data_IF_177665044443
#
_entry.id   IF_177665044443
#
_cell.length_a   1.000
_cell.length_b   1.000
_cell.length_c   1.000
_cell.angle_alpha   90.00
_cell.angle_beta   90.00
_cell.angle_gamma   90.00
#
_symmetry.space_group_name_H-M   'P 1'
#
loop_
_entity.id
_entity.type
_entity.pdbx_description
1 polymer ?
#
# COMPACT_ATOMS: atom_id res chain seq x y z
N UNK A 1 -8.36 -4.85 9.12
CA UNK A 1 -7.70 -5.65 7.53
C UNK A 1 -6.31 -5.58 8.07
N UNK A 2 -5.44 -7.38 8.36
CA UNK A 2 -4.39 -7.84 8.48
C UNK A 2 -3.81 -8.84 7.79
N UNK A 3 -2.53 -8.98 7.93
CA UNK A 3 -1.77 -10.08 6.77
C UNK A 3 -2.35 -11.43 7.72
N UNK A 4 -2.95 -12.09 6.97
CA UNK A 4 -3.49 -13.49 7.34
C UNK A 4 -1.59 -14.81 6.98
N UNK A 5 -1.38 -14.49 5.84
CA UNK A 5 -0.29 -15.24 5.61
C UNK A 5 0.32 -14.64 4.45
N UNK A 6 1.53 -14.95 4.03
CA UNK A 6 2.69 -14.51 3.15
C UNK A 6 3.58 -15.62 2.25
N UNK A 7 3.54 -15.93 1.45
CA UNK A 7 3.60 -17.08 0.12
C UNK A 7 4.98 -15.87 -0.34
N UNK A 8 6.22 -17.19 -0.55
CA UNK A 8 7.05 -16.56 -1.60
C UNK A 8 7.58 -17.41 -2.36
N UNK A 9 8.06 -16.95 -3.46
CA UNK A 9 8.35 -18.22 -4.23
C UNK A 9 9.53 -17.15 -5.46
N UNK A 10 10.68 -18.06 -5.60
CA UNK A 10 11.82 -17.62 -6.61
C UNK A 10 12.61 -16.25 -6.23
N UNK A 11 12.48 -16.10 -4.27
CA UNK A 11 12.89 -14.66 -4.51
C UNK A 11 14.82 -14.92 -3.36
N UNK A 12 15.59 -15.12 -3.92
CA UNK A 12 16.97 -14.91 -3.00
C UNK A 12 17.17 -16.29 -2.72
N UNK A 13 17.11 -16.49 -1.07
CA UNK A 13 17.13 -18.02 -0.34
C UNK A 13 16.00 -18.01 -0.28
N UNK A 14 15.08 -18.24 -0.52
CA UNK A 14 13.63 -18.99 -0.71
C UNK A 14 12.87 -19.42 -1.97
N UNK A 15 13.16 -20.41 -2.35
CA UNK A 15 12.35 -20.95 -3.40
C UNK A 15 11.03 -20.93 -3.65
N UNK A 16 10.20 -21.49 -2.74
CA UNK A 16 8.70 -21.79 -2.22
C UNK A 16 8.42 -21.62 -0.63
N UNK A 17 8.14 -21.13 -0.14
CA UNK A 17 7.81 -21.17 1.15
C UNK A 17 6.41 -20.23 1.85
N UNK A 18 5.57 -20.94 2.52
CA UNK A 18 4.55 -19.71 3.18
C UNK A 18 4.10 -19.45 4.62
N UNK A 19 4.07 -18.46 4.85
CA UNK A 19 4.35 -18.07 6.12
C UNK A 19 2.92 -17.78 7.16
N UNK A 20 2.11 -18.48 7.93
CA UNK A 20 0.88 -17.93 8.59
C UNK A 20 1.59 -16.41 9.46
N UNK A 21 1.08 -15.88 9.71
CA UNK A 21 1.43 -14.00 10.09
C UNK A 21 0.20 -13.90 11.61
N UNK A 22 0.36 -13.73 12.84
CA UNK A 22 -0.43 -13.82 13.32
C UNK A 22 0.62 -12.03 13.96
N UNK A 23 -0.38 -11.56 15.25
CA UNK A 23 -0.13 -9.86 15.57
C UNK A 23 1.06 -10.19 16.17
N UNK A 24 2.00 -11.24 16.40
CA UNK A 24 3.37 -11.03 16.84
C UNK A 24 4.06 -12.39 16.54
N UNK A 25 5.12 -12.19 15.49
CA UNK A 25 5.90 -13.10 14.86
C UNK A 25 7.57 -12.92 14.81
N UNK A 26 8.16 -14.18 15.63
CA UNK A 26 9.56 -13.89 15.74
C UNK A 26 10.04 -14.82 14.99
N UNK A 27 10.86 -14.55 13.83
CA UNK A 27 11.97 -15.39 12.94
C UNK A 27 12.75 -15.58 13.77
N UNK A 28 13.40 -16.94 13.86
CA UNK A 28 14.46 -17.30 14.56
C UNK A 28 15.28 -18.00 13.53
N UNK A 29 16.53 -18.54 13.19
CA UNK A 29 17.13 -19.44 12.52
C UNK A 29 18.50 -18.92 12.65
N UNK A 30 19.57 -19.50 11.41
CA UNK A 30 20.70 -19.94 11.48
C UNK A 30 20.55 -17.92 10.39
N UNK A 31 22.11 -17.53 10.44
CA UNK A 31 22.10 -16.21 9.11
C UNK A 31 22.15 -17.16 8.06
N UNK A 32 21.93 -16.03 7.11
CA UNK A 32 21.16 -17.18 5.71
C UNK A 32 19.81 -17.76 5.41
N UNK A 33 18.98 -18.22 6.11
CA UNK A 33 18.07 -19.08 6.41
C UNK A 33 16.87 -18.34 5.65
N UNK A 34 16.95 -17.29 5.40
CA UNK A 34 16.07 -16.40 4.60
C UNK A 34 14.80 -15.31 5.53
N UNK A 35 15.82 -15.06 6.61
CA UNK A 35 14.68 -14.62 7.89
C UNK A 35 14.44 -12.68 7.19
N UNK A 36 15.87 -12.30 6.84
CA UNK A 36 16.16 -11.03 5.94
C UNK A 36 15.28 -10.72 4.82
N UNK A 37 15.56 -12.15 3.69
CA UNK A 37 14.03 -12.23 2.98
C UNK A 37 12.98 -12.28 2.84
N UNK A 38 12.35 -12.76 4.27
CA UNK A 38 11.14 -12.49 4.14
C UNK A 38 10.63 -11.10 4.35
N UNK A 39 11.31 -10.42 5.19
CA UNK A 39 11.14 -8.93 5.25
C UNK A 39 11.42 -8.30 3.98
N UNK A 40 12.59 -8.58 3.39
CA UNK A 40 12.25 -7.80 2.12
C UNK A 40 11.36 -7.95 1.12
N UNK A 41 10.74 -9.28 1.33
CA UNK A 41 9.60 -9.35 0.43
C UNK A 41 8.95 -8.74 0.64
N UNK A 42 8.11 -8.43 1.57
CA UNK A 42 7.20 -7.27 2.03
C UNK A 42 7.38 -5.65 1.78
N UNK A 43 8.68 -5.66 2.08
CA UNK A 43 9.32 -4.35 1.50
C UNK A 43 9.17 -4.46 -0.10
N UNK A 44 9.42 -5.56 -0.66
CA UNK A 44 9.18 -5.45 -2.37
C UNK A 44 7.59 -5.49 -2.22
N UNK A 45 6.58 -5.78 -1.51
CA UNK A 45 5.34 -6.12 -1.61
C UNK A 45 4.56 -4.52 -1.50
N UNK A 46 4.58 -3.75 -0.46
CA UNK A 46 4.86 -2.69 -0.17
C UNK A 46 5.20 -0.86 -1.05
N UNK A 47 6.22 -1.74 -1.69
CA UNK A 47 7.31 -1.00 -2.54
C UNK A 47 7.90 0.24 -1.40
N UNK A 48 8.22 -0.67 -0.26
CA UNK A 48 9.29 0.35 0.79
C UNK A 48 10.36 0.30 0.39
N UNK A 49 10.96 1.84 0.36
CA UNK A 49 12.28 1.91 0.14
C UNK A 49 13.54 2.49 1.25
N UNK A 50 12.76 2.94 2.27
CA UNK A 50 13.53 3.27 3.20
C UNK A 50 14.09 2.22 4.09
N UNK A 51 15.05 2.40 4.01
CA UNK A 51 16.16 1.49 5.03
C UNK A 51 16.52 0.23 4.09
N UNK A 52 16.49 0.05 2.90
CA UNK A 52 16.63 -0.75 1.86
C UNK A 52 18.33 -0.80 0.74
N UNK A 53 18.52 -1.67 0.82
CA UNK A 53 20.12 -1.46 0.01
C UNK A 53 19.71 -1.27 -1.53
N UNK A 54 19.04 -2.10 -1.80
CA UNK A 54 18.47 -2.96 -3.13
C UNK A 54 17.11 -1.97 -3.51
N UNK A 55 16.98 -1.87 -4.64
CA UNK A 55 15.60 -1.47 -5.79
C UNK A 55 14.38 -2.52 -4.93
N UNK A 56 13.07 -2.13 -5.03
CA UNK A 56 12.14 -2.45 -4.80
C UNK A 56 11.07 -2.97 -5.68
N UNK A 57 11.35 -1.98 -6.46
CA UNK A 57 10.43 -1.88 -7.84
C UNK A 57 10.46 -2.52 -9.06
N UNK A 58 12.31 -2.34 -9.28
CA UNK A 58 12.80 -3.07 -10.16
C UNK A 58 14.24 -3.78 -9.57
N UNK A 59 13.42 -5.41 -9.85
CA UNK A 59 14.93 -6.46 -9.17
C UNK A 59 15.40 -6.70 -10.24
N UNK A 60 16.55 -7.23 -9.66
CA UNK A 60 18.03 -7.55 -11.06
C UNK A 60 17.77 -9.05 -10.63
N UNK A 61 18.89 -9.97 -11.60
CA UNK A 61 18.80 -11.03 -11.52
C UNK A 61 19.48 -12.07 -10.02
N UNK A 62 20.33 -11.01 -9.71
CA UNK A 62 20.54 -11.92 -8.11
C UNK A 62 18.99 -12.00 -7.05
N UNK A 63 18.69 -10.83 -7.72
CA UNK A 63 17.12 -11.23 -6.27
C UNK A 63 16.39 -12.51 -6.78
N UNK A 64 16.89 -13.14 -8.26
CA UNK A 64 16.07 -14.51 -8.42
C UNK A 64 16.60 -15.72 -7.80
N UNK A 65 15.94 -16.35 -7.17
CA UNK A 65 16.77 -17.76 -6.28
C UNK A 65 17.86 -18.29 -7.36
N UNK A 66 18.70 -18.53 -6.61
CA UNK A 66 20.24 -19.14 -7.67
C UNK A 66 20.41 -18.39 -8.95
N UNK A 67 19.82 -17.34 -9.52
CA UNK A 67 19.36 -16.42 -10.61
C UNK A 67 18.84 -17.15 -11.26
N UNK A 68 17.67 -18.10 -11.26
CA UNK A 68 16.65 -18.54 -12.02
C UNK A 68 15.74 -17.52 -12.43
N UNK A 69 16.18 -16.96 -13.05
CA UNK A 69 15.48 -15.84 -14.10
C UNK A 69 14.44 -16.46 -15.56
N UNK A 70 14.26 -17.83 -15.40
CA UNK A 70 12.99 -18.49 -16.15
C UNK A 70 11.86 -18.70 -15.56
N UNK A 71 11.98 -18.73 -14.30
CA UNK A 71 10.75 -18.28 -13.06
C UNK A 71 10.49 -16.99 -13.10
N UNK A 72 9.47 -16.70 -12.55
CA UNK A 72 9.41 -15.16 -12.22
C UNK A 72 9.16 -15.35 -10.59
N UNK A 73 9.73 -14.05 -10.03
CA UNK A 73 9.43 -13.81 -8.66
C UNK A 73 7.69 -13.69 -8.70
N UNK A 74 7.14 -14.62 -7.04
CA UNK A 74 5.61 -13.88 -6.72
C UNK A 74 6.18 -13.59 -5.19
N UNK A 75 5.07 -12.98 -5.08
CA UNK A 75 5.28 -12.50 -3.27
C UNK A 75 3.53 -12.17 -3.52
N UNK A 76 3.16 -13.21 -2.85
CA UNK A 76 1.48 -13.85 -2.74
C UNK A 76 1.03 -13.17 -0.89
N UNK A 77 0.37 -12.37 -0.74
CA UNK A 77 -0.23 -11.74 0.91
C UNK A 77 -1.44 -12.09 0.78
N UNK A 78 -1.76 -12.31 1.12
CA UNK A 78 -3.64 -12.73 1.78
C UNK A 78 -3.75 -11.94 3.21
N UNK A 79 -4.63 -10.83 2.95
CA UNK A 79 -5.37 -10.41 4.14
C UNK A 79 -6.79 -10.90 4.71
N UNK A 80 -7.12 -10.65 5.98
CA UNK A 80 -8.03 -11.22 6.26
C UNK A 80 -8.71 -9.79 7.11
N UNK A 81 -9.88 -10.03 8.31
CA UNK A 81 -10.31 -8.93 9.11
C UNK A 81 -10.95 -7.42 8.25
N UNK A 82 -11.13 -7.11 7.18
CA UNK A 82 -11.25 -6.29 6.11
C UNK A 82 -12.52 -6.04 6.68
N UNK A 83 -12.69 -4.18 7.11
CA UNK A 83 -13.64 -3.76 7.46
C UNK A 83 -14.40 -3.26 5.70
N UNK A 84 -15.82 -2.41 6.22
CA UNK A 84 -17.14 -2.65 5.26
C UNK A 84 -16.17 -1.44 4.66
N UNK A 85 -15.54 -0.69 4.40
CA UNK A 85 -15.31 0.05 3.65
C UNK A 85 -14.25 -0.12 2.16
N UNK A 86 -13.07 -1.18 3.08
CA UNK A 86 -12.36 -1.97 2.67
C UNK A 86 -13.24 -3.53 1.96
N UNK A 87 -13.65 -3.85 1.97
CA UNK A 87 -14.87 -4.64 1.18
C UNK A 87 -15.29 -4.38 0.28
N UNK A 88 -16.16 -3.06 0.02
CA UNK A 88 -16.65 -2.40 -0.76
C UNK A 88 -15.64 -2.54 -1.89
N UNK A 89 -14.47 -1.26 -1.58
CA UNK A 89 -13.42 -0.70 -2.15
C UNK A 89 -12.78 -2.08 -2.84
N UNK A 90 -12.22 -3.06 -2.29
CA UNK A 90 -11.79 -4.42 -2.82
C UNK A 90 -12.53 -5.42 -3.51
N UNK A 91 -14.18 -5.27 -3.79
CA UNK A 91 -15.26 -6.34 -3.86
C UNK A 91 -14.99 -7.12 -4.92
N UNK A 92 -13.89 -6.61 -6.50
CA UNK A 92 -13.67 -7.75 -7.43
C UNK A 92 -12.47 -8.74 -7.00
N UNK A 93 -11.91 -8.51 -5.65
CA UNK A 93 -10.79 -9.39 -5.54
C UNK A 93 -11.27 -9.71 -4.39
N UNK A 94 -12.12 -9.40 -3.59
CA UNK A 94 -11.91 -9.72 -2.24
C UNK A 94 -13.21 -10.94 -2.14
N UNK A 95 -12.69 -12.39 -2.23
CA UNK A 95 -13.53 -13.75 -1.81
C UNK A 95 -13.45 -14.52 -0.19
N UNK A 96 -14.29 -15.10 0.01
CA UNK A 96 -14.19 -15.97 0.98
C UNK A 96 -14.04 -15.18 2.29
N UNK A 97 -14.17 -14.56 2.78
CA UNK A 97 -13.33 -12.90 3.59
C UNK A 97 -12.04 -12.83 3.58
N UNK A 98 -11.54 -13.26 2.67
CA UNK A 98 -10.07 -12.61 2.14
C UNK A 98 -9.68 -12.18 0.58
N UNK A 99 -9.19 -11.23 1.08
CA UNK A 99 -7.91 -10.68 0.05
C UNK A 99 -6.94 -10.96 -0.32
N UNK A 100 -6.71 -11.36 -1.50
CA UNK A 100 -5.36 -11.74 -1.78
C UNK A 100 -4.87 -10.76 -3.01
N UNK A 101 -3.47 -10.96 -2.74
CA UNK A 101 -2.68 -9.63 -3.70
C UNK A 101 -0.97 -10.57 -3.74
N UNK A 102 -0.54 -10.47 -5.40
CA UNK A 102 0.72 -10.62 -5.89
C UNK A 102 1.44 -10.00 -6.11
N UNK A 103 2.44 -9.51 -5.75
CA UNK A 103 3.36 -8.86 -6.43
C UNK A 103 4.16 -9.82 -7.11
N UNK A 104 4.46 -9.64 -8.51
CA UNK A 104 5.39 -10.49 -9.86
C UNK A 104 6.07 -9.86 -10.40
N UNK A 105 7.32 -10.27 -10.39
CA UNK A 105 8.45 -9.79 -11.21
C UNK A 105 8.55 -10.82 -12.28
N UNK A 106 8.63 -10.61 -13.45
CA UNK A 106 9.19 -11.37 -14.48
C UNK A 106 10.56 -10.73 -15.28
N UNK A 107 11.38 -12.06 -15.01
CA UNK A 107 13.12 -10.90 -15.50
C UNK A 107 12.55 -10.41 -17.25
N UNK A 108 13.26 -9.38 -17.60
CA UNK A 108 13.17 -8.93 -19.24
C UNK A 108 14.64 -9.25 -19.05
N UNK A 109 15.14 -9.57 -20.13
CA UNK A 109 16.64 -9.89 -20.57
C UNK A 109 17.48 -8.64 -21.58
N UNK A 110 16.45 -8.43 -22.21
CA UNK A 110 17.26 -7.19 -22.74
C UNK A 110 17.12 -5.70 -22.13
N UNK A 111 16.11 -5.68 -21.05
CA UNK A 111 16.48 -4.38 -20.21
C UNK A 111 17.26 -4.85 -18.48
N UNK A 112 17.68 -6.08 -18.78
CA UNK A 112 18.71 -6.79 -17.44
C UNK A 112 17.60 -6.32 -16.76
N UNK A 113 16.80 -6.53 -15.92
CA UNK A 113 15.42 -5.77 -14.79
C UNK A 113 13.96 -6.82 -14.93
N UNK A 114 13.66 -7.11 -13.51
CA UNK A 114 12.41 -7.38 -13.85
C UNK A 114 11.59 -6.32 -12.77
N UNK A 115 10.38 -5.66 -13.37
CA UNK A 115 9.85 -4.61 -13.28
C UNK A 115 8.52 -5.40 -12.32
N UNK A 116 8.63 -5.28 -11.06
CA UNK A 116 7.60 -5.30 -9.87
C UNK A 116 6.10 -4.63 -10.26
N UNK A 117 5.01 -6.26 -10.61
CA UNK A 117 4.24 -5.75 -10.43
C UNK A 117 2.55 -6.41 -9.98
N UNK A 118 1.82 -5.62 -9.26
CA UNK A 118 0.78 -6.04 -8.22
C UNK A 118 -0.48 -6.61 -8.96
N UNK A 119 -1.00 -7.33 -8.69
CA UNK A 119 -2.38 -8.50 -9.25
C UNK A 119 -3.06 -8.45 -8.15
N UNK A 120 -4.31 -8.64 -8.57
CA UNK A 120 -5.45 -9.04 -7.10
C UNK A 120 -5.97 -10.77 -7.68
N UNK A 121 -6.19 -11.40 -6.99
CA UNK A 121 -5.87 -12.78 -7.21
C UNK A 121 -7.40 -12.73 -6.30
N UNK A 122 -8.46 -13.91 -7.01
CA UNK A 122 -9.53 -14.26 -6.04
C UNK A 122 -9.22 -16.08 -6.30
N UNK A 123 -9.82 -16.33 -5.02
CA UNK A 123 -10.01 -17.73 -4.85
C UNK A 123 -11.08 -18.31 -5.36
N UNK A 124 -10.93 -19.01 -6.61
CA UNK A 124 -12.23 -19.78 -7.06
C UNK A 124 -11.92 -21.11 -7.99
N UNK A 125 -12.80 -22.10 -8.19
CA UNK A 125 -12.81 -23.12 -9.10
C UNK A 125 -11.82 -23.06 -10.49
N UNK A 126 -10.93 -23.35 -10.97
CA UNK A 126 -10.42 -23.30 -12.30
C UNK A 126 -11.28 -23.58 -13.58
N UNK A 127 -12.26 -24.39 -13.56
CA UNK A 127 -13.36 -24.71 -14.34
C UNK A 127 -14.07 -23.69 -14.31
N UNK A 128 -14.28 -22.59 -13.70
CA UNK A 128 -15.69 -21.45 -13.33
C UNK A 128 -14.88 -20.27 -14.11
N UNK A 129 -13.39 -20.12 -14.28
CA UNK A 129 -12.49 -19.53 -14.35
C UNK A 129 -13.27 -18.89 -16.31
N UNK A 130 -13.42 -19.98 -17.06
CA UNK A 130 -14.47 -19.84 -18.30
C UNK A 130 -15.54 -18.66 -18.43
N UNK A 131 -16.38 -19.11 -17.58
CA UNK A 131 -17.60 -18.41 -17.43
C UNK A 131 -17.49 -16.67 -17.01
N UNK A 132 -16.52 -16.94 -16.05
CA UNK A 132 -16.43 -15.24 -15.10
C UNK A 132 -15.29 -14.62 -16.18
N UNK A 133 -14.62 -14.76 -17.25
CA UNK A 133 -13.80 -14.40 -18.28
C UNK A 133 -14.50 -13.51 -19.32
N UNK A 134 -15.74 -14.64 -19.92
CA UNK A 134 -16.62 -14.56 -20.69
C UNK A 134 -17.51 -12.86 -20.15
N UNK A 135 -17.78 -13.62 -19.12
CA UNK A 135 -19.04 -12.48 -17.96
C UNK A 135 -18.23 -10.79 -18.14
N UNK A 136 -16.44 -10.82 -17.95
CA UNK A 136 -15.61 -9.65 -17.90
C UNK A 136 -15.58 -9.33 -19.48
N UNK A 137 -15.55 -9.98 -20.17
CA UNK A 137 -15.85 -9.46 -21.43
C UNK A 137 -16.73 -9.38 -22.26
N UNK A 138 -17.97 -9.10 -21.39
CA UNK A 138 -19.19 -8.35 -22.16
C UNK A 138 -19.78 -9.41 -23.07
N UNK A 139 -20.02 -10.57 -23.10
CA UNK A 139 -19.84 -11.53 -23.77
C UNK A 139 -21.83 -11.79 -23.83
N UNK A 140 -22.13 -12.24 -24.76
CA UNK A 140 -23.58 -12.65 -24.75
C UNK A 140 -24.66 -13.68 -23.93
N UNK A 141 -25.80 -12.88 -23.10
CA UNK A 141 -26.32 -13.44 -22.19
C UNK A 141 -26.63 -15.33 -22.57
N UNK A 142 -27.21 -15.75 -23.87
CA UNK A 142 -27.14 -16.94 -24.41
C UNK A 142 -25.64 -17.37 -24.53
N UNK A 143 -24.46 -17.14 -24.82
CA UNK A 143 -23.14 -17.74 -24.55
C UNK A 143 -23.18 -18.20 -23.19
N UNK A 144 -23.43 -16.81 -22.30
CA UNK A 144 -23.02 -17.67 -20.77
C UNK A 144 -23.79 -18.27 -20.45
N UNK A 145 -25.18 -18.68 -20.79
CA UNK A 145 -25.83 -19.53 -20.54
C UNK A 145 -25.51 -21.43 -20.97
N UNK A 146 -24.69 -21.07 -21.90
CA UNK A 146 -24.63 -22.33 -22.16
C UNK A 146 -23.63 -22.50 -22.19
N UNK A 147 -22.09 -21.83 -21.29
CA UNK A 147 -21.29 -22.13 -19.95
C UNK A 147 -21.93 -22.94 -18.95
N UNK A 148 -22.65 -22.18 -18.29
CA UNK A 148 -23.34 -22.04 -16.96
C UNK A 148 -24.58 -23.61 -17.15
N UNK A 149 -24.40 -24.29 -18.39
CA UNK A 149 -25.31 -25.14 -18.19
C UNK A 149 -24.26 -26.43 -18.38
N UNK A 150 -23.08 -26.48 -18.81
CA UNK A 150 -21.80 -26.90 -18.99
C UNK A 150 -21.41 -27.41 -17.10
N UNK A 151 -21.45 -26.44 -17.03
CA UNK A 151 -20.79 -26.59 -15.42
C UNK A 151 -21.95 -26.64 -14.86
N UNK A 152 -23.49 -26.57 -14.96
CA UNK A 152 -24.78 -26.96 -14.22
C UNK A 152 -24.41 -28.71 -14.09
N UNK A 153 -24.51 -29.38 -15.33
CA UNK A 153 -24.26 -30.95 -15.74
C UNK A 153 -23.28 -31.38 -14.59
N UNK A 154 -21.91 -31.04 -14.93
CA UNK A 154 -20.44 -31.11 -14.38
C UNK A 154 -20.50 -31.02 -12.22
N UNK A 155 -21.09 -30.07 -12.22
CA UNK A 155 -21.13 -29.18 -11.21
C UNK A 155 -22.52 -29.92 -10.06
N UNK A 156 -23.39 -30.20 -10.34
CA UNK A 156 -24.77 -30.18 -10.16
C UNK A 156 -25.85 -28.79 -9.46
N UNK A 157 -24.99 -27.95 -10.14
CA UNK A 157 -25.60 -26.72 -10.25
C UNK A 157 -27.07 -26.18 -9.93
N UNK A 158 -27.49 -24.97 -9.19
CA UNK A 158 -28.88 -24.81 -9.12
C UNK A 158 -29.45 -24.37 -10.90
N UNK A 159 -30.57 -24.32 -10.70
CA UNK A 159 -31.03 -23.69 -11.84
C UNK A 159 -31.16 -22.10 -11.64
N UNK A 160 -30.16 -21.05 -12.79
CA UNK A 160 -30.16 -19.64 -12.41
C UNK A 160 -30.91 -19.18 -13.74
N UNK A 161 -31.81 -18.31 -13.82
CA UNK A 161 -32.82 -17.16 -15.07
C UNK A 161 -31.79 -16.67 -15.19
N UNK A 162 -31.18 -15.90 -14.62
CA UNK A 162 -30.19 -14.67 -15.16
C UNK A 162 -28.35 -14.43 -14.77
N UNK A 163 -28.04 -13.78 -15.98
CA UNK A 163 -26.66 -14.17 -15.72
C UNK A 163 -26.31 -13.22 -14.67
N UNK A 164 -26.73 -12.76 -13.53
CA UNK A 164 -25.87 -12.11 -12.03
C UNK A 164 -26.58 -13.79 -11.35
N UNK A 165 -27.52 -14.59 -11.16
CA UNK A 165 -27.58 -15.38 -10.69
C UNK A 165 -27.01 -16.77 -10.79
N UNK A 166 -26.53 -16.64 -12.04
CA UNK A 166 -25.62 -17.69 -12.53
C UNK A 166 -24.37 -17.64 -11.86
N UNK A 167 -23.87 -16.27 -12.04
CA UNK A 167 -22.54 -16.05 -11.44
C UNK A 167 -22.41 -15.76 -9.52
N UNK A 168 -23.75 -15.85 -8.97
CA UNK A 168 -23.79 -15.85 -7.81
C UNK A 168 -23.94 -17.40 -7.24
N UNK A 169 -24.66 -18.04 -7.89
CA UNK A 169 -24.31 -19.69 -7.64
C UNK A 169 -23.35 -20.35 -8.19
N UNK A 170 -22.46 -19.90 -8.76
CA UNK A 170 -21.32 -20.68 -9.13
C UNK A 170 -20.08 -19.74 -7.78
N UNK A 171 -20.25 -18.66 -6.96
CA UNK A 171 -19.55 -18.02 -6.14
C UNK A 171 -19.85 -18.56 -4.85
N UNK A 172 -21.53 -19.05 -4.58
CA UNK A 172 -21.99 -19.64 -3.41
C UNK A 172 -20.91 -21.08 -3.79
N UNK A 173 -20.91 -22.02 -4.90
CA UNK A 173 -20.86 -23.46 -4.67
C UNK A 173 -19.05 -22.85 -4.58
N UNK A 174 -18.23 -22.29 -5.06
CA UNK A 174 -16.78 -21.85 -4.89
C UNK A 174 -16.86 -21.56 -3.29
N UNK A 175 -17.37 -20.86 -2.48
CA UNK A 175 -17.67 -20.61 -0.78
C UNK A 175 -17.70 -21.49 -0.27
N UNK A 176 -18.94 -22.77 -0.86
CA UNK A 176 -18.54 -24.03 -0.26
C UNK A 176 -17.62 -24.85 -0.38
N UNK A 177 -16.98 -24.92 -1.20
CA UNK A 177 -15.62 -25.68 -1.36
C UNK A 177 -14.56 -25.45 -1.52
N UNK A 178 -14.10 -24.27 -0.68
CA UNK A 178 -13.04 -23.54 -0.28
C UNK A 178 -11.62 -24.60 -0.85
N UNK A 179 -11.60 -25.72 -0.76
CA UNK A 179 -10.50 -26.44 -0.79
C UNK A 179 -10.19 -27.24 -2.35
N UNK A 180 -11.46 -26.83 -3.10
CA UNK A 180 -10.94 -26.75 -4.51
C UNK A 180 -10.99 -25.86 -5.36
N UNK A 181 -10.67 -24.70 -4.78
CA UNK A 181 -10.26 -23.37 -5.00
C UNK A 181 -8.58 -23.35 -5.62
N UNK A 182 -8.26 -22.98 -6.65
CA UNK A 182 -6.99 -21.92 -6.71
C UNK A 182 -6.53 -20.77 -6.92
N UNK A 183 -5.75 -20.06 -7.14
CA UNK A 183 -5.65 -18.68 -7.18
C UNK A 183 -5.60 -18.16 -8.69
N UNK A 184 -6.75 -17.79 -8.91
CA UNK A 184 -7.27 -16.66 -10.25
C UNK A 184 -6.69 -15.47 -10.31
N UNK A 185 -5.42 -15.42 -11.12
CA UNK A 185 -5.11 -14.37 -11.65
C UNK A 185 -6.21 -13.33 -12.04
N UNK A 186 -6.61 -11.84 -11.91
CA UNK A 186 -7.28 -11.24 -12.54
C UNK A 186 -6.28 -10.41 -13.63
N UNK A 187 -7.12 -10.25 -14.95
CA UNK A 187 -6.48 -9.70 -16.16
C UNK A 187 -5.67 -8.27 -16.26
N UNK A 188 -6.42 -7.58 -14.67
CA UNK A 188 -6.59 -6.37 -14.65
C UNK A 188 -5.13 -6.00 -13.57
N UNK A 189 -4.50 -4.76 -13.39
CA UNK A 189 -3.52 -4.55 -12.42
C UNK A 189 -4.02 -3.96 -11.54
N UNK A 190 -3.71 -4.69 -10.17
CA UNK A 190 -4.62 -4.26 -8.94
C UNK A 190 -4.59 -2.59 -8.27
N UNK A 191 -3.50 -2.05 -9.31
CA UNK A 191 -3.59 -0.60 -9.03
C UNK A 191 -3.99 0.59 -10.12
N UNK A 192 -4.42 -0.51 -11.61
CA UNK A 192 -4.57 0.18 -12.62
C UNK A 192 -3.70 0.78 -13.53
N UNK A 193 -3.24 1.93 -14.41
CA UNK A 193 -2.58 2.82 -14.88
C UNK A 193 -2.19 4.13 -13.87
N UNK A 194 -3.05 3.92 -12.53
CA UNK A 194 -2.02 4.82 -11.37
C UNK A 194 -0.32 4.04 -11.19
N UNK A 195 0.07 4.40 -11.02
CA UNK A 195 1.48 4.11 -10.92
C UNK A 195 1.77 4.50 -9.37
N UNK A 196 1.01 3.92 -8.16
CA UNK A 196 1.75 3.72 -6.86
C UNK A 196 0.42 4.62 -5.80
N UNK A 197 -0.23 4.74 -6.15
CA UNK A 197 -1.29 5.12 -5.75
C UNK A 197 -2.08 3.73 -4.65
N UNK A 198 -1.18 3.23 -3.94
CA UNK A 198 -1.48 2.16 -3.09
C UNK A 198 -2.55 2.00 -2.25
N UNK A 199 -3.76 1.50 -2.56
CA UNK A 199 -5.14 1.61 -1.91
C UNK A 199 -5.17 0.52 -0.44
N UNK A 200 -4.33 -0.23 -0.56
CA UNK A 200 -3.78 -0.50 0.92
C UNK A 200 -3.72 0.05 1.39
N UNK A 201 -2.69 1.55 1.18
CA UNK A 201 -2.62 2.27 2.36
C UNK A 201 -3.41 2.96 3.01
N UNK A 202 -4.47 3.11 2.67
CA UNK A 202 -5.48 3.63 3.55
C UNK A 202 -6.21 3.00 4.59
N UNK A 203 -5.27 1.79 4.89
CA UNK A 203 -6.03 0.72 5.75
C UNK A 203 -4.85 -0.18 6.26
N UNK A 204 -3.88 -0.13 5.95
CA UNK A 204 -2.47 -0.70 6.63
C UNK A 204 -1.20 0.47 6.47
N UNK A 205 -0.66 0.40 7.19
CA UNK A 205 0.57 1.41 7.00
C UNK A 205 1.99 0.13 7.56
N UNK A 206 2.81 0.08 6.08
CA UNK A 206 3.74 -1.03 6.98
C UNK A 206 4.72 -0.41 6.82
N UNK A 207 5.92 -0.46 7.83
CA UNK A 207 6.93 0.73 8.38
C UNK A 207 8.24 -0.40 8.93
N UNK A 208 9.28 -0.46 8.22
CA UNK A 208 10.25 -1.39 8.50
C UNK A 208 11.59 -0.68 8.83
N UNK A 209 12.02 -1.22 10.03
CA UNK A 209 13.38 -0.97 10.55
C UNK A 209 14.01 -2.01 10.53
N UNK A 210 15.56 -1.66 9.54
CA UNK A 210 16.42 -2.58 9.39
C UNK A 210 17.58 -2.61 10.76
N UNK A 211 18.66 -3.96 10.51
CA UNK A 211 19.23 -4.16 11.79
C UNK A 211 20.21 -3.13 11.84
N UNK A 212 20.55 -2.35 10.69
CA UNK A 212 21.68 -1.04 11.02
C UNK A 212 21.45 -0.40 9.72
N UNK A 213 21.45 1.15 9.98
CA UNK A 213 21.11 1.74 9.06
C UNK A 213 22.39 2.78 7.95
N UNK A 214 22.59 2.27 6.86
CA UNK A 214 23.60 2.47 6.30
C UNK A 214 23.87 4.39 6.61
N UNK A 215 25.34 4.44 6.77
CA UNK A 215 25.46 5.67 7.13
C UNK A 215 24.94 6.83 6.43
N UNK A 216 25.04 6.85 4.87
CA UNK A 216 24.59 7.56 3.55
C UNK A 216 22.92 7.58 4.16
N UNK A 217 22.02 6.37 4.73
CA UNK A 217 20.54 6.31 4.76
C UNK A 217 20.41 7.21 6.19
N UNK A 218 21.07 7.11 6.99
CA UNK A 218 21.31 8.08 8.18
C UNK A 218 21.19 9.40 8.01
N UNK A 219 21.60 10.47 7.02
CA UNK A 219 21.17 11.39 6.36
C UNK A 219 19.97 11.86 6.12
N UNK A 220 18.96 10.82 5.99
CA UNK A 220 17.58 11.14 5.54
C UNK A 220 17.10 11.68 6.78
N UNK A 221 16.68 12.71 6.92
CA UNK A 221 15.62 13.23 7.61
C UNK A 221 14.42 13.56 7.02
N UNK A 222 13.33 12.57 7.14
CA UNK A 222 12.25 12.80 6.43
C UNK A 222 10.82 12.08 6.81
N UNK A 223 9.63 12.79 6.16
CA UNK A 223 8.51 11.94 6.59
C UNK A 223 8.43 10.86 6.05
N UNK A 224 8.89 10.66 5.12
CA UNK A 224 9.12 9.22 4.61
C UNK A 224 9.98 8.21 5.55
N UNK A 225 10.85 8.24 6.41
CA UNK A 225 11.49 7.45 6.94
C UNK A 225 10.83 6.61 8.04
N UNK A 226 11.21 5.97 8.52
CA UNK A 226 10.54 4.96 9.45
C UNK A 226 10.08 5.72 10.79
N UNK A 227 11.48 6.33 11.35
CA UNK A 227 11.28 7.17 12.03
C UNK A 227 10.08 8.47 12.27
N UNK A 228 10.03 8.83 11.08
CA UNK A 228 9.44 10.41 10.72
C UNK A 228 7.79 9.77 10.34
N UNK A 229 7.68 8.53 9.80
CA UNK A 229 6.11 8.01 9.87
C UNK A 229 5.49 7.46 11.35
N UNK A 230 6.46 6.78 11.80
CA UNK A 230 6.13 6.76 13.45
C UNK A 230 5.50 7.96 14.30
N UNK A 231 6.53 8.58 14.45
CA UNK A 231 5.91 10.15 14.94
C UNK A 231 5.19 10.38 14.19
N UNK A 232 4.93 10.80 12.74
CA UNK A 232 3.40 11.42 12.36
C UNK A 232 2.09 10.67 12.96
N UNK A 233 2.59 9.63 13.20
CA UNK A 233 1.34 8.42 13.73
C UNK A 233 1.40 8.59 14.97
N UNK A 234 2.28 9.14 15.61
CA UNK A 234 1.90 9.02 17.29
C UNK A 234 1.38 11.15 17.33
N UNK A 235 1.81 11.57 16.65
CA UNK A 235 1.55 13.24 16.46
C UNK A 235 -0.35 13.19 15.91
N UNK A 236 -0.99 12.24 14.96
CA UNK A 236 -2.24 12.47 14.32
C UNK A 236 -2.78 12.03 15.53
N UNK A 237 -2.50 10.74 15.90
CA UNK A 237 -3.42 10.26 17.11
C UNK A 237 -3.71 11.56 18.28
N UNK A 238 -2.92 12.64 18.52
CA UNK A 238 -2.99 13.37 19.25
C UNK A 238 -3.68 14.57 18.82
N UNK A 239 -3.38 15.10 17.62
CA UNK A 239 -3.95 16.58 17.08
C UNK A 239 -4.35 16.40 15.59
N UNK A 240 -5.51 16.67 15.78
CA UNK A 240 -6.27 17.05 14.13
C UNK A 240 -6.38 18.27 13.57
N UNK A 241 -4.93 17.91 12.48
CA UNK A 241 -5.07 19.63 11.80
C UNK A 241 -6.24 19.57 10.72
N UNK A 242 -6.74 18.25 10.14
CA UNK A 242 -7.43 18.36 8.90
C UNK A 242 -8.57 19.31 8.87
N UNK A 243 -9.22 19.24 10.14
CA UNK A 243 -10.38 20.78 10.44
C UNK A 243 -9.80 21.92 9.73
N UNK A 244 -8.65 22.00 10.57
CA UNK A 244 -8.67 23.46 10.49
C UNK A 244 -7.40 23.81 9.57
N UNK A 245 -6.75 23.15 8.91
CA UNK A 245 -6.52 23.41 7.84
C UNK A 245 -7.48 23.32 6.82
N UNK A 246 -8.17 22.47 6.18
CA UNK A 246 -9.38 22.84 5.39
C UNK A 246 -10.10 24.32 5.62
N UNK A 247 -10.26 24.83 6.52
CA UNK A 247 -10.57 26.05 6.95
C UNK A 247 -10.28 26.91 6.35
N UNK A 248 -8.62 27.04 6.55
CA UNK A 248 -7.33 28.00 6.10
C UNK A 248 -7.79 28.18 4.50
N UNK A 249 -7.81 26.76 3.86
CA UNK A 249 -7.54 26.33 2.60
C UNK A 249 -8.43 27.30 2.30
N UNK A 250 -9.99 26.52 3.00
CA UNK A 250 -11.09 27.86 2.04
C UNK A 250 -11.34 29.21 2.33
N UNK A 251 -11.05 29.64 3.32
CA UNK A 251 -10.65 31.07 3.18
C UNK A 251 -9.54 31.76 2.32
N UNK A 252 -8.55 30.96 1.62
CA UNK A 252 -7.52 31.72 1.27
C UNK A 252 -7.95 31.07 -0.59
N UNK A 253 -8.91 30.19 -0.45
CA UNK A 253 -9.48 30.06 -1.64
C UNK A 253 -10.56 30.85 -2.24
N UNK A 254 -11.30 31.63 -0.95
CA UNK A 254 -12.33 32.27 -1.24
C UNK A 254 -11.48 33.89 -1.72
N UNK A 255 -10.18 34.17 -0.79
CA UNK A 255 -9.45 35.48 -1.37
C UNK A 255 -8.77 35.30 -2.67
N UNK A 256 -8.75 34.36 -3.35
CA UNK A 256 -7.94 33.77 -4.48
C UNK A 256 -9.04 34.25 -5.48
N UNK A 257 -10.57 33.64 -5.51
CA UNK A 257 -11.88 34.01 -6.42
C UNK A 257 -11.87 35.26 -6.65
N UNK A 258 -12.15 35.93 -4.84
CA UNK A 258 -12.19 37.26 -5.40
C UNK A 258 -11.07 38.37 -6.13
N UNK A 259 -9.83 38.01 -6.10
CA UNK A 259 -8.68 38.32 -6.65
C UNK A 259 -8.90 38.52 -8.33
N UNK A 260 -9.52 37.57 -8.56
CA UNK A 260 -9.81 36.74 -9.79
C UNK A 260 -10.82 37.56 -10.53
N UNK A 261 -12.19 37.96 -10.08
CA UNK A 261 -13.45 38.61 -9.88
C UNK A 261 -13.00 39.83 -10.20
N UNK A 262 -12.57 40.77 -9.21
CA UNK A 262 -11.84 41.71 -9.46
C UNK A 262 -10.46 42.02 -10.79
N UNK A 263 -10.03 41.33 -10.81
CA UNK A 263 -9.13 41.30 -12.52
C UNK A 263 -10.15 40.87 -13.44
N UNK A 264 -10.89 40.77 -13.39
CA UNK A 264 -11.85 40.63 -14.75
C UNK A 264 -11.76 41.54 -15.73
N UNK A 265 -11.65 42.36 -15.04
CA UNK A 265 -12.27 44.07 -16.45
C UNK A 265 -10.89 44.32 -16.45
N UNK A 266 -9.62 43.89 -16.31
CA UNK A 266 -8.67 44.01 -17.10
C UNK A 266 -8.60 42.89 -18.28
N UNK A 267 -9.18 42.08 -18.25
CA UNK A 267 -9.76 41.42 -19.46
C UNK A 267 -11.07 41.65 -20.82
N UNK A 268 -11.67 43.21 -19.99
CA UNK A 268 -12.89 42.90 -21.02
C UNK A 268 -12.37 43.22 -22.29
N UNK A 269 -11.54 45.04 -22.24
CA UNK A 269 -10.80 45.31 -23.77
C UNK A 269 -10.61 44.24 -24.48
N UNK A 270 -9.92 43.21 -24.26
CA UNK A 270 -9.17 42.49 -25.20
C UNK A 270 -10.45 41.24 -25.22
N UNK A 271 -11.24 41.13 -24.61
CA UNK A 271 -12.35 40.65 -24.62
C UNK A 271 -13.65 41.17 -25.76
N UNK A 272 -13.78 42.81 -25.60
CA UNK A 272 -14.71 42.89 -26.52
C UNK A 272 -13.77 42.99 -28.54
N UNK A 273 -12.27 43.20 -28.09
CA UNK A 273 -11.61 43.82 -29.46
C UNK A 273 -11.15 42.10 -29.88
N UNK A 274 -11.36 41.06 -29.59
CA UNK A 274 -11.53 39.62 -30.07
C UNK A 274 -13.21 39.52 -30.37
N UNK A 275 -14.58 39.92 -29.47
CA UNK A 275 -15.32 39.36 -30.31
C UNK A 275 -15.83 40.53 -31.58
N UNK A 276 -15.11 41.47 -31.77
CA UNK A 276 -15.45 42.72 -32.82
C UNK A 276 -14.68 41.61 -34.17
N UNK A 277 -13.79 41.08 -33.91
CA UNK A 277 -12.92 40.30 -35.18
C UNK A 277 -13.67 39.35 -35.26
N UNK A 278 -13.65 38.22 -34.16
CA UNK A 278 -14.92 37.42 -34.66
C UNK A 278 -15.95 37.37 -35.28
N UNK A 279 -16.76 38.54 -34.92
CA UNK A 279 -18.02 38.78 -35.80
C UNK A 279 -17.45 38.88 -37.29
N UNK A 280 -16.51 39.96 -37.20
CA UNK A 280 -16.05 40.48 -39.44
C UNK A 280 -15.97 38.78 -39.79
N UNK A 281 -15.33 38.01 -39.18
CA UNK A 281 -15.09 36.84 -40.41
C UNK A 281 -16.05 35.41 -39.92
N UNK A 282 -16.80 35.48 -38.84
CA UNK A 282 -17.43 34.06 -38.69
C UNK A 282 -19.65 34.65 -39.13
N UNK A 283 -19.99 34.82 -38.14
CA UNK A 283 -21.55 35.18 -38.15
C UNK A 283 -21.96 36.83 -37.35
N UNK A 284 -22.69 37.50 -37.53
CA UNK A 284 -22.84 38.48 -36.08
C UNK A 284 -23.17 37.99 -35.16
N UNK A 285 -24.28 36.69 -34.81
CA UNK A 285 -24.82 36.17 -33.29
C UNK A 285 -23.17 35.85 -32.40
N UNK A 286 -21.99 35.58 -33.07
CA UNK A 286 -20.88 35.06 -32.59
C UNK A 286 -19.96 36.09 -31.17
N UNK A 287 -20.71 35.09 -30.18
CA UNK A 287 -20.34 35.76 -28.72
C UNK A 287 -18.60 35.16 -28.44
N UNK A 288 -17.58 36.20 -28.11
CA UNK A 288 -16.58 35.62 -27.46
C UNK A 288 -16.37 36.14 -26.08
N UNK A 289 -15.93 35.74 -25.10
CA UNK A 289 -15.48 36.31 -23.75
C UNK A 289 -14.35 35.48 -23.00
N UNK A 290 -13.10 36.39 -22.61
CA UNK A 290 -11.96 35.83 -22.01
C UNK A 290 -12.42 35.80 -20.50
N UNK A 291 -12.67 34.85 -19.80
CA UNK A 291 -12.52 34.84 -18.09
C UNK A 291 -11.18 34.32 -17.37
N UNK A 292 -10.87 34.34 -16.48
CA UNK A 292 -10.03 33.71 -15.82
C UNK A 292 -10.31 32.20 -15.59
N UNK A 293 -9.92 31.30 -15.53
CA UNK A 293 -10.31 30.52 -14.70
C UNK A 293 -9.22 29.49 -14.15
N UNK A 294 -9.58 29.04 -13.04
CA UNK A 294 -8.38 28.19 -12.25
C UNK A 294 -8.77 27.07 -11.36
N UNK A 295 -7.95 26.28 -10.72
CA UNK A 295 -8.38 24.60 -10.61
C UNK A 295 -8.20 24.94 -8.71
N UNK A 296 -9.25 24.74 -8.22
CA UNK A 296 -9.10 25.00 -6.98
C UNK A 296 -8.26 24.30 -6.58
N UNK A 297 -8.14 22.72 -6.80
CA UNK A 297 -7.00 22.18 -5.96
C UNK A 297 -5.78 22.46 -6.23
N UNK A 298 -5.19 22.97 -6.96
CA UNK A 298 -3.91 23.73 -7.46
C UNK A 298 -3.48 24.80 -6.97
N UNK A 299 -4.50 25.85 -7.30
CA UNK A 299 -4.00 27.19 -7.02
C UNK A 299 -3.84 27.20 -5.86
N UNK A 300 -4.83 27.14 -4.57
CA UNK A 300 -4.35 27.15 -3.22
C UNK A 300 -4.29 25.61 -2.82
N UNK A 301 -2.83 25.60 -2.24
CA UNK A 301 -2.50 24.01 -1.42
C UNK A 301 -1.93 24.56 0.10
N UNK A 302 -2.60 24.22 0.89
CA UNK A 302 -2.38 24.02 2.22
C UNK A 302 -1.67 22.99 2.72
N UNK A 303 -0.34 22.85 2.97
CA UNK A 303 0.33 21.19 3.33
C UNK A 303 0.12 21.18 4.59
N UNK A 304 -0.50 20.10 5.21
CA UNK A 304 0.22 19.47 6.91
C UNK A 304 1.27 19.63 7.27
N UNK A 305 1.59 20.09 8.29
CA UNK A 305 2.81 20.52 9.10
C UNK A 305 3.06 18.99 9.54
N UNK A 306 4.64 18.64 9.04
CA UNK A 306 5.60 17.64 9.65
C UNK A 306 6.18 18.07 11.47
N UNK A 307 6.31 16.90 12.51
CA UNK A 307 7.21 17.37 13.10
C UNK A 307 8.25 16.47 12.96
N UNK A 308 9.04 17.92 13.59
CA UNK A 308 10.69 17.72 13.37
C UNK A 308 10.88 17.17 14.70
N UNK A 309 11.87 16.08 14.54
CA UNK A 309 12.53 15.64 15.66
C UNK A 309 14.04 16.92 16.01
N UNK A 310 14.10 17.31 17.24
CA UNK A 310 15.23 17.41 17.88
C UNK A 310 15.82 17.36 18.77
N UNK A 311 16.86 16.47 19.53
CA UNK A 311 17.27 15.91 20.24
C UNK A 311 18.35 16.70 20.96
N UNK A 312 18.95 16.23 22.23
CA UNK A 312 19.46 16.49 23.00
C UNK A 312 20.24 16.24 24.09
N UNK A 313 21.46 15.87 23.98
CA UNK A 313 22.73 15.42 24.79
C UNK A 313 24.05 15.94 25.50
N UNK A 314 23.46 16.40 26.42
CA UNK A 314 24.81 17.18 27.31
C UNK A 314 24.45 18.48 26.99
N UNK A 315 25.54 19.32 26.18
CA UNK A 315 25.46 20.67 25.73
C UNK A 315 25.12 20.86 24.05
N UNK A 316 24.97 19.71 23.31
CA UNK A 316 25.17 19.65 22.26
C UNK A 316 23.32 18.88 21.75
N UNK A 317 22.61 20.00 21.01
CA UNK A 317 21.59 19.99 20.33
C UNK A 317 21.05 20.01 19.01
N UNK A 318 20.50 18.97 18.99
CA UNK A 318 20.30 19.11 16.91
C UNK A 318 19.69 18.05 16.44
N UNK A 319 19.61 17.41 14.85
CA UNK A 319 19.02 16.75 14.04
C UNK A 319 19.61 15.14 15.19
N UNK A 320 18.59 13.98 15.40
CA UNK A 320 18.30 12.81 15.54
C UNK A 320 19.75 11.81 14.85
N UNK A 321 19.83 11.91 13.62
CA UNK A 321 20.89 11.59 12.92
C UNK A 321 22.42 11.52 13.41
N UNK A 322 22.72 13.07 14.10
CA UNK A 322 23.85 12.84 13.87
C UNK A 322 23.82 12.42 15.94
N UNK A 323 23.37 11.78 16.55
CA UNK A 323 23.42 11.44 17.80
C UNK A 323 24.19 9.54 17.33
N UNK A 324 24.79 9.24 18.41
CA UNK A 324 25.30 7.37 18.36
C UNK A 324 24.19 6.68 18.34
N UNK A 325 24.40 5.77 17.39
CA UNK A 325 23.40 4.45 17.17
C UNK A 325 22.23 4.42 18.75
N UNK A 326 22.76 4.35 19.55
CA UNK A 326 22.37 3.84 21.11
C UNK A 326 21.21 4.73 21.61
N UNK A 327 21.47 6.22 21.42
CA UNK A 327 21.00 7.34 21.44
C UNK A 327 19.49 7.09 20.70
N UNK A 328 19.61 6.67 19.24
CA UNK A 328 18.88 6.52 18.24
C UNK A 328 18.02 5.33 18.58
N UNK A 329 18.48 4.22 18.94
CA UNK A 329 17.79 3.20 19.25
C UNK A 329 16.76 3.48 20.73
N UNK A 330 17.21 4.16 21.86
CA UNK A 330 16.42 5.08 23.02
C UNK A 330 15.32 5.75 22.73
N UNK A 331 15.71 6.40 21.46
CA UNK A 331 14.35 7.26 20.84
C UNK A 331 13.68 6.19 20.58
N UNK A 332 13.89 5.62 19.31
CA UNK A 332 12.90 4.54 18.78
C UNK A 332 11.62 3.67 19.57
N UNK A 333 12.68 3.15 20.39
CA UNK A 333 12.03 2.61 21.91
C UNK A 333 11.10 3.52 23.14
N UNK A 334 11.34 4.72 22.89
CA UNK A 334 10.82 5.59 23.49
C UNK A 334 9.20 6.01 22.60
N UNK A 335 9.58 6.26 20.86
CA UNK A 335 8.27 5.83 20.48
C UNK A 335 7.43 5.19 20.20
N UNK A 336 8.25 3.54 20.21
CA UNK A 336 7.35 2.16 20.00
C UNK A 336 6.87 1.96 21.33
N UNK A 337 7.15 2.87 22.31
CA UNK A 337 6.28 2.67 23.61
C UNK A 337 5.60 3.85 23.80
N UNK A 338 5.63 4.88 23.18
CA UNK A 338 4.44 5.77 23.58
C UNK A 338 2.75 5.20 22.37
N UNK A 339 3.47 4.78 21.30
CA UNK A 339 2.42 4.09 20.31
C UNK A 339 2.12 2.87 20.77
N UNK A 340 2.40 2.13 21.94
CA UNK A 340 1.51 1.00 22.41
C UNK A 340 0.85 0.95 23.31
N UNK A 341 1.10 2.81 23.94
CA UNK A 341 0.14 3.12 25.51
C UNK A 341 -1.13 3.67 24.43
N UNK A 342 -1.25 3.88 23.41
CA UNK A 342 -2.31 3.88 22.59
C UNK A 342 -3.00 3.03 21.70
N UNK A 343 -4.02 2.95 22.17
CA UNK A 343 -4.93 1.10 21.60
C UNK A 343 -5.60 1.55 20.67
N UNK A 344 -6.39 0.75 19.94
CA UNK A 344 -7.19 1.08 18.41
C UNK A 344 -7.57 2.32 18.65
N UNK A 345 -6.66 2.93 17.26
CA UNK A 345 -7.07 4.34 16.21
C UNK A 345 -7.24 4.32 15.46
N UNK A 346 -8.19 5.26 14.85
CA UNK A 346 -9.06 4.94 13.14
C UNK A 346 -7.73 5.06 12.53
N UNK A 347 -6.86 5.00 12.99
CA UNK A 347 -5.53 5.04 11.89
C UNK A 347 -5.60 3.75 10.80
N UNK A 348 -4.79 3.86 9.52
CA UNK A 348 -4.58 2.53 9.04
C UNK A 348 -3.90 1.26 10.34
N UNK A 349 -4.02 0.24 10.17
CA UNK A 349 -3.36 -0.55 11.20
C UNK A 349 -1.88 -0.66 10.60
N UNK A 350 -1.15 -0.79 11.49
CA UNK A 350 0.51 -0.72 11.71
C UNK A 350 0.99 -1.97 11.55
N UNK A 351 1.71 -2.43 10.55
CA UNK A 351 2.21 -3.47 10.13
C UNK A 351 4.01 -2.78 10.33
N UNK A 352 4.40 -3.50 11.33
CA UNK A 352 5.86 -3.19 11.80
C UNK A 352 6.94 -4.30 11.49
N UNK A 353 7.84 -4.45 10.29
CA UNK A 353 9.04 -5.25 10.31
C UNK A 353 9.63 -4.61 11.12
N UNK A 354 10.54 -5.60 11.49
CA UNK A 354 12.11 -4.88 12.65
C UNK A 354 13.11 -5.88 12.26
N UNK A 355 14.21 -6.12 11.77
CA UNK A 355 15.26 -6.79 12.03
C UNK A 355 16.49 -6.30 13.01
N UNK A 356 16.50 -7.42 13.64
CA UNK A 356 17.77 -7.55 14.83
C UNK A 356 17.29 -6.70 16.27
N UNK A 357 15.81 -6.13 16.63
CA UNK A 357 15.52 -5.31 17.27
C UNK A 357 16.70 -5.25 18.76
N UNK A 358 17.38 -6.61 19.14
CA UNK A 358 18.36 -6.54 19.91
C UNK A 358 19.88 -6.06 19.59
N UNK A 359 20.02 -5.59 18.86
CA UNK A 359 21.35 -5.19 18.40
C UNK A 359 21.47 -3.87 18.79
N UNK A 360 22.69 -3.40 19.29
CA UNK A 360 23.75 -2.61 19.82
C UNK A 360 22.51 -2.28 21.06
N UNK A 361 21.87 -3.31 21.92
CA UNK A 361 21.16 -3.13 23.30
C UNK A 361 21.82 -3.94 24.35
N UNK A 362 21.63 -3.87 25.62
CA UNK A 362 22.39 -4.27 27.08
C UNK A 362 20.89 -5.41 26.92
N UNK A 363 21.12 -6.22 27.29
CA UNK A 363 20.07 -7.62 27.78
C UNK A 363 18.85 -7.06 28.37
N UNK A 364 18.54 -5.88 29.40
CA UNK A 364 17.79 -5.52 30.12
C UNK A 364 16.93 -5.03 28.89
N UNK A 365 17.80 -3.92 28.44
CA UNK A 365 16.79 -2.63 27.04
C UNK A 365 16.52 -3.85 26.31
N UNK A 366 16.92 -4.36 25.65
CA UNK A 366 16.38 -5.81 24.78
C UNK A 366 15.16 -6.58 25.14
N UNK A 367 15.39 -6.85 26.30
CA UNK A 367 13.76 -7.88 27.07
C UNK A 367 12.78 -6.45 27.55
N UNK A 368 12.69 -5.21 27.44
CA UNK A 368 12.21 -4.13 27.49
C UNK A 368 11.34 -3.45 26.36
N UNK A 369 12.81 -3.61 25.64
CA UNK A 369 11.56 -3.51 23.85
C UNK A 369 10.59 -4.71 23.39
N UNK A 370 11.32 -6.03 23.47
CA UNK A 370 10.08 -7.39 23.69
C UNK A 370 8.63 -7.16 24.35
N UNK A 371 9.09 -6.33 25.21
CA UNK A 371 7.74 -6.19 26.06
C UNK A 371 6.96 -4.83 24.82
N UNK A 372 7.50 -3.98 24.61
CA UNK A 372 7.22 -2.84 24.04
C UNK A 372 6.32 -3.22 22.70
N UNK A 373 7.40 -4.39 21.93
CA UNK A 373 6.92 -5.01 20.37
C UNK A 373 5.36 -5.96 21.04
N UNK A 374 5.31 -6.38 21.98
CA UNK A 374 4.79 -7.34 22.18
C UNK A 374 3.36 -6.40 22.75
N UNK A 375 3.13 -5.54 23.42
CA UNK A 375 2.17 -4.24 24.13
C UNK A 375 1.89 -4.14 22.38
N UNK A 376 2.66 -3.45 21.95
CA UNK A 376 1.90 -3.25 19.94
C UNK A 376 1.40 -4.00 19.52
N UNK A 377 1.68 -5.40 19.26
CA UNK A 377 1.06 -6.25 18.81
C UNK A 377 -0.62 -6.36 19.75
N UNK A 378 -0.71 -6.58 20.54
CA UNK A 378 -1.30 -6.51 21.84
C UNK A 378 -3.14 -4.93 21.69
N UNK A 379 -2.13 -4.25 21.31
CA UNK A 379 -2.85 -3.04 20.60
C UNK A 379 -3.29 -3.02 19.09
N UNK A 380 -3.24 -4.07 18.68
CA UNK A 380 -3.91 -4.05 17.09
C UNK A 380 -2.93 -4.24 15.98
N UNK A 381 -1.61 -3.76 16.59
CA UNK A 381 -0.22 -3.54 15.51
C UNK A 381 -0.27 -5.25 14.89
N UNK A 382 0.56 -5.36 13.87
CA UNK A 382 1.26 -6.55 13.28
C UNK A 382 2.90 -6.27 13.34
N UNK A 383 3.48 -7.31 14.21
CA UNK A 383 4.58 -7.14 14.27
C UNK A 383 5.64 -8.45 13.93
N UNK A 384 6.85 -8.34 12.91
CA UNK A 384 7.29 -9.15 12.41
C UNK A 384 9.27 -8.98 12.87
N UNK A 385 9.54 -9.56 13.81
CA UNK A 385 10.63 -9.56 13.95
C UNK A 385 12.01 -10.43 13.83
N UNK A 386 12.67 -10.18 12.95
CA UNK A 386 14.11 -11.21 13.26
C UNK A 386 15.20 -11.16 13.85
N UNK A 387 15.26 -12.30 14.95
CA UNK A 387 16.20 -12.30 15.85
C UNK A 387 17.59 -13.56 16.01
N UNK A 388 18.53 -13.37 16.53
CA UNK A 388 19.35 -14.18 16.80
C UNK A 388 19.35 -14.98 18.17
N UNK A 389 18.56 -14.02 19.13
CA UNK A 389 18.15 -14.92 20.41
C UNK A 389 17.07 -15.59 20.60
N UNK A 390 16.88 -16.16 21.13
CA UNK A 390 16.05 -17.14 21.37
C UNK A 390 15.40 -16.70 23.00
#
# INVERSE_FOLDING_TARGET
>A
MRIESVRIKNLRTIKDAVVDIDHYNCFVGPNGAGKSTFLFALNVFFRETDGVATDVTYLSAEDFHRKDTSEPIEITVTFCDLNEDAKQEFKEYFRQDRLIVTAKATFDPVAGRAEVRQFGERLGMAEFMSFFKRQGDRAKADELKQIYSTLQDSFKLPKAGTVAAMAEELQNYEANLPEQCVLIPSEDQFYGVSKGANRLQKYLQWVYIPAVKDATAEQSEGKATALGRLLARTVRSKVNFTERLSAVAQQARDEYQKLLDESQVALEGISGSLQTRLMQWAHPDTSLRVSWQQDPDKSVKVEEPFAKIVAGEGTFEGDIARFGHGFQRSFLLALLQELATQGETTEPRLILGCEEPELYQHPPQARHLASVLNSLAAGGSQVLVTTHIQ
#
